data_IF_717768533302
#
_entry.id   IF_717768533302
#
_cell.length_a   1.000
_cell.length_b   1.000
_cell.length_c   1.000
_cell.angle_alpha   90.00
_cell.angle_beta   90.00
_cell.angle_gamma   90.00
#
_symmetry.space_group_name_H-M   'P 1'
#
loop_
_entity.id
_entity.type
_entity.pdbx_description
1 polymer ?
#
# COMPACT_ATOMS: atom_id res chain seq x y z
N UNK A 1 -4.25 22.09 1.15
CA UNK A 1 -5.29 21.44 0.59
C UNK A 1 -6.37 21.85 0.37
N UNK A 2 -6.91 21.42 -1.04
CA UNK A 2 -8.31 22.20 -1.80
C UNK A 2 -9.29 21.98 -0.61
N UNK A 3 -9.52 21.10 0.37
CA UNK A 3 -10.87 21.45 0.98
C UNK A 3 -10.93 22.73 1.96
N UNK A 4 -9.89 23.19 2.45
CA UNK A 4 -9.67 24.61 3.18
C UNK A 4 -10.41 26.02 2.53
N UNK A 5 -10.21 25.48 0.99
CA UNK A 5 -11.32 26.58 0.11
C UNK A 5 -12.83 26.30 0.43
N UNK A 6 -13.45 25.40 0.35
CA UNK A 6 -14.91 25.04 0.74
C UNK A 6 -14.98 24.98 2.45
N UNK A 7 -16.17 25.87 2.48
CA UNK A 7 -17.06 25.90 3.55
C UNK A 7 -17.41 24.50 3.79
N UNK A 8 -17.51 24.45 5.45
CA UNK A 8 -17.39 23.67 6.49
C UNK A 8 -19.35 22.93 5.91
N UNK A 9 -20.51 23.28 5.84
CA UNK A 9 -21.56 22.60 4.64
C UNK A 9 -21.45 22.69 4.04
N UNK A 10 -20.63 22.42 2.70
CA UNK A 10 -20.69 21.85 1.34
C UNK A 10 -20.84 20.68 1.13
N UNK A 11 -21.49 20.59 -0.07
CA UNK A 11 -22.03 19.26 0.29
C UNK A 11 -21.19 18.00 -0.15
N UNK A 12 -20.20 18.62 -0.93
CA UNK A 12 -19.00 17.59 -1.81
C UNK A 12 -17.98 17.61 -0.42
N UNK A 13 -17.82 18.68 0.20
CA UNK A 13 -16.76 18.26 1.73
C UNK A 13 -17.98 17.67 3.10
N UNK A 14 -18.89 17.38 3.52
CA UNK A 14 -19.75 16.68 3.84
C UNK A 14 -19.95 15.24 3.24
N UNK A 15 -19.49 14.97 2.00
CA UNK A 15 -19.54 13.77 1.57
C UNK A 15 -18.32 13.19 2.04
N UNK A 16 -17.45 13.27 1.66
CA UNK A 16 -15.78 13.12 1.55
C UNK A 16 -15.25 12.91 3.29
N UNK A 17 -16.09 13.90 3.89
CA UNK A 17 -15.91 13.40 5.32
C UNK A 17 -16.79 12.17 6.04
N UNK A 18 -17.67 12.00 5.80
CA UNK A 18 -19.02 10.55 5.71
C UNK A 18 -18.19 9.48 4.99
N UNK A 19 -17.34 10.00 3.36
CA UNK A 19 -16.98 8.71 3.32
C UNK A 19 -15.75 8.12 4.19
N UNK A 20 -14.53 9.27 4.30
CA UNK A 20 -13.61 9.16 5.27
C UNK A 20 -14.05 8.35 6.35
N UNK A 21 -14.85 8.44 7.08
CA UNK A 21 -15.21 8.14 8.63
C UNK A 21 -15.97 6.73 8.24
N UNK A 22 -16.82 6.55 6.89
CA UNK A 22 -17.29 5.10 6.68
C UNK A 22 -16.64 4.16 6.44
N UNK A 23 -15.37 4.29 5.23
CA UNK A 23 -14.48 3.90 4.43
C UNK A 23 -13.08 3.36 5.01
N UNK A 24 -12.77 4.74 5.93
CA UNK A 24 -11.51 4.55 6.05
C UNK A 24 -10.83 5.12 5.31
N UNK A 25 -10.71 6.12 5.14
CA UNK A 25 -9.87 7.10 4.22
C UNK A 25 -10.38 6.70 2.56
N UNK A 26 -10.81 7.72 1.49
CA UNK A 26 -10.74 7.66 0.17
C UNK A 26 -9.64 7.52 -0.56
N UNK A 27 -8.70 7.96 -0.49
CA UNK A 27 -6.99 8.03 -0.96
C UNK A 27 -6.46 6.64 -0.69
N UNK A 28 -6.16 5.51 -1.83
CA UNK A 28 -5.03 4.30 -1.86
C UNK A 28 -3.86 4.81 -1.61
N UNK A 29 -3.39 3.97 -0.93
CA UNK A 29 -1.52 4.11 -0.71
C UNK A 29 -0.99 3.12 -1.44
N UNK A 30 0.08 2.62 -1.98
CA UNK A 30 0.27 1.81 -2.55
C UNK A 30 1.66 1.19 -2.11
N UNK A 31 1.59 -0.21 -1.69
CA UNK A 31 3.46 -0.43 -1.81
C UNK A 31 3.57 -1.23 -2.91
N UNK A 32 4.70 -0.84 -3.92
CA UNK A 32 5.05 -1.85 -4.59
C UNK A 32 6.34 -2.97 -3.96
N UNK A 33 5.89 -4.31 -3.95
CA UNK A 33 7.23 -5.39 -4.04
C UNK A 33 7.65 -5.65 -5.63
N UNK A 34 8.63 -5.91 -5.89
CA UNK A 34 9.59 -6.16 -7.09
C UNK A 34 10.47 -7.65 -6.39
N UNK A 35 10.26 -8.60 -7.56
CA UNK A 35 10.91 -10.08 -6.72
C UNK A 35 10.33 -11.38 -7.03
N UNK A 36 10.58 -12.31 -6.70
CA UNK A 36 9.71 -13.39 -6.63
C UNK A 36 8.60 -13.69 -5.61
N UNK A 37 7.28 -13.19 -6.23
CA UNK A 37 6.22 -13.35 -5.72
C UNK A 37 5.73 -14.59 -4.77
N UNK A 38 5.94 -15.84 -5.59
CA UNK A 38 5.83 -17.08 -4.48
C UNK A 38 7.16 -17.45 -3.72
N UNK A 39 8.29 -16.70 -3.54
CA UNK A 39 9.37 -16.91 -2.53
C UNK A 39 8.70 -16.31 -0.99
N UNK A 40 8.74 -17.33 -0.12
CA UNK A 40 8.54 -17.44 1.61
C UNK A 40 9.27 -15.87 2.22
N UNK A 41 10.18 -15.59 1.92
CA UNK A 41 10.58 -14.54 2.27
C UNK A 41 10.29 -13.13 1.74
N UNK A 42 9.52 -12.95 0.73
CA UNK A 42 9.14 -12.17 -0.03
C UNK A 42 8.02 -12.04 0.43
N UNK A 43 7.01 -12.95 0.48
CA UNK A 43 5.62 -12.85 1.09
C UNK A 43 5.64 -12.36 2.67
N UNK A 44 6.65 -13.21 3.25
CA UNK A 44 7.05 -12.38 5.25
C UNK A 44 7.14 -11.34 4.87
N UNK A 45 8.10 -10.59 4.31
CA UNK A 45 8.15 -8.99 3.58
C UNK A 45 7.04 -8.31 4.04
N UNK A 46 6.29 -8.65 2.48
CA UNK A 46 5.01 -8.15 2.47
C UNK A 46 4.04 -7.87 3.72
N UNK A 47 4.35 -9.13 4.69
CA UNK A 47 3.42 -9.42 6.00
C UNK A 47 4.24 -8.22 7.16
N UNK A 48 5.62 -8.26 7.14
CA UNK A 48 6.17 -7.43 8.11
C UNK A 48 5.96 -5.85 7.58
N UNK A 49 5.53 -5.43 6.46
CA UNK A 49 5.43 -4.12 5.92
C UNK A 49 4.09 -3.55 6.31
N UNK A 50 2.86 -4.69 5.67
CA UNK A 50 2.10 -4.60 6.24
C UNK A 50 1.34 -4.12 7.82
N UNK A 51 1.84 -5.26 8.77
CA UNK A 51 2.02 -4.88 10.10
C UNK A 51 2.73 -3.45 10.27
N UNK A 52 3.71 -3.22 9.92
CA UNK A 52 4.35 -2.10 10.50
C UNK A 52 3.56 -1.03 10.05
N UNK A 53 2.83 -0.76 8.37
CA UNK A 53 2.10 -0.01 7.83
C UNK A 53 0.70 0.70 8.71
N UNK A 54 0.55 -0.59 9.36
CA UNK A 54 -0.66 -0.41 10.67
C UNK A 54 -0.46 -0.14 12.05
N UNK A 55 0.62 0.46 12.20
CA UNK A 55 1.09 1.28 13.38
C UNK A 55 0.90 2.55 13.13
N UNK A 56 0.76 3.66 12.07
CA UNK A 56 0.94 4.66 11.47
C UNK A 56 -0.84 4.85 11.93
N UNK A 57 -0.98 5.76 12.74
CA UNK A 57 -2.71 6.32 12.90
C UNK A 57 -3.46 6.16 11.33
N UNK A 58 -2.76 7.02 10.42
CA UNK A 58 -3.50 7.83 9.31
C UNK A 58 -3.92 6.24 8.43
N UNK A 59 -3.33 5.03 8.95
CA UNK A 59 -3.72 3.97 8.13
C UNK A 59 -4.82 2.79 8.72
N UNK A 60 -5.84 2.44 7.96
CA UNK A 60 -7.13 2.30 8.42
C UNK A 60 -7.08 0.93 8.00
N UNK A 61 -5.72 0.10 7.31
CA UNK A 61 -6.13 -1.32 7.18
C UNK A 61 -5.09 -1.40 5.56
N UNK A 62 -4.82 -3.01 5.38
CA UNK A 62 -3.98 -3.24 4.45
C UNK A 62 -4.55 -4.30 3.72
N UNK A 63 -3.68 -4.61 2.44
CA UNK A 63 -4.51 -5.37 1.85
C UNK A 63 -3.77 -6.39 0.78
N UNK A 64 -2.94 -7.32 0.56
CA UNK A 64 -2.03 -7.83 0.18
C UNK A 64 -2.41 -9.34 -0.01
N UNK A 65 -1.36 -9.92 -1.13
CA UNK A 65 -1.54 -11.27 -2.10
C UNK A 65 -0.95 -11.94 -0.47
N UNK A 66 0.09 -12.07 0.54
CA UNK A 66 0.76 -12.69 1.29
C UNK A 66 -0.74 -12.84 2.32
N UNK A 67 -1.33 -11.95 3.11
CA UNK A 67 -2.38 -12.12 3.47
C UNK A 67 -3.56 -13.17 3.15
N UNK A 68 -3.90 -13.30 1.64
CA UNK A 68 -4.71 -14.46 1.05
C UNK A 68 -3.81 -15.92 1.28
N UNK A 69 -2.58 -15.63 0.59
CA UNK A 69 -1.58 -17.35 0.97
C UNK A 69 -1.89 -17.41 2.47
N UNK A 70 -1.71 -16.18 3.81
CA UNK A 70 -1.79 -16.68 5.21
C UNK A 70 -3.54 -17.26 5.87
N UNK A 71 -4.93 -16.47 4.79
CA UNK A 71 -5.85 -16.90 5.26
C UNK A 71 -5.79 -18.48 4.62
N UNK A 72 -5.86 -18.77 3.16
CA UNK A 72 -6.18 -20.06 2.64
C UNK A 72 -4.96 -21.47 3.40
N UNK A 73 -3.66 -20.99 3.67
CA UNK A 73 -3.07 -21.61 4.66
C UNK A 73 -3.59 -22.69 6.15
N UNK A 74 -4.35 -20.89 6.58
CA UNK A 74 -4.95 -21.46 7.68
C UNK A 74 -6.24 -21.81 7.50
N UNK A 75 -7.17 -21.96 6.63
CA UNK A 75 -8.44 -22.32 6.25
C UNK A 75 -7.82 -23.84 6.22
N UNK A 76 -6.95 -24.41 6.05
CA UNK A 76 -6.30 -25.66 5.55
C UNK A 76 -6.00 -26.66 6.92
N UNK A 77 -6.30 -25.74 7.89
CA UNK A 77 -5.41 -25.97 9.36
C UNK A 77 -3.90 -26.09 9.35
N UNK A 78 -3.37 -25.64 8.64
CA UNK A 78 -2.01 -25.55 8.63
C UNK A 78 -0.75 -24.33 9.13
N UNK A 79 -2.04 -23.42 9.87
CA UNK A 79 -1.22 -22.56 10.55
C UNK A 79 -1.62 -21.11 9.83
N UNK A 80 -2.09 -19.85 10.51
CA UNK A 80 -2.18 -18.68 9.96
C UNK A 80 -0.81 -17.82 9.73
N UNK A 81 0.03 -18.38 8.79
CA UNK A 81 1.21 -17.78 8.56
C UNK A 81 1.95 -18.22 7.20
N UNK A 82 2.67 -17.59 6.61
CA UNK A 82 3.36 -17.72 5.43
C UNK A 82 3.93 -19.65 5.45
N UNK A 83 4.03 -20.54 4.20
CA UNK A 83 4.35 -21.26 4.54
C UNK A 83 5.92 -21.02 4.54
N UNK A 84 6.64 -22.04 5.26
CA UNK A 84 8.20 -22.31 4.98
C UNK A 84 8.82 -22.83 3.57
N UNK A 85 8.19 -23.84 2.88
CA UNK A 85 7.96 -24.25 1.76
C UNK A 85 7.73 -23.83 0.57
N UNK A 86 8.55 -23.29 -0.73
CA UNK A 86 8.14 -22.50 -1.75
C UNK A 86 7.28 -23.49 -2.49
N UNK A 87 7.30 -24.65 -2.64
CA UNK A 87 6.33 -25.93 -3.22
C UNK A 87 5.08 -25.51 -2.83
N UNK A 88 4.67 -25.51 -1.16
CA UNK A 88 3.80 -25.28 -1.07
C UNK A 88 2.93 -23.93 -1.34
N UNK A 89 3.78 -23.15 -1.36
CA UNK A 89 3.19 -21.92 -1.82
C UNK A 89 2.51 -21.99 -3.03
N UNK A 90 3.43 -22.83 -3.89
CA UNK A 90 3.03 -22.82 -5.66
C UNK A 90 1.84 -23.62 -5.65
N UNK A 91 1.56 -24.27 -4.61
CA UNK A 91 0.26 -25.36 -4.84
C UNK A 91 -1.07 -24.01 -4.20
N UNK A 92 -0.65 -23.24 -3.08
CA UNK A 92 -1.84 -22.67 -2.87
C UNK A 92 -2.19 -21.52 -3.94
N UNK A 93 -1.34 -20.98 -4.02
CA UNK A 93 -1.84 -20.23 -5.69
C UNK A 93 -2.28 -21.13 -6.34
N UNK A 94 -2.02 -21.80 -6.91
CA UNK A 94 -3.06 -22.65 -7.58
C UNK A 94 -4.04 -22.49 -7.31
N UNK A 95 -4.67 -22.59 -6.30
CA UNK A 95 -6.38 -22.05 -5.98
C UNK A 95 -6.60 -21.08 -5.73
N UNK A 96 -5.62 -19.78 -5.57
CA UNK A 96 -6.11 -18.51 -5.88
C UNK A 96 -6.52 -17.85 -7.16
N UNK A 97 -5.86 -18.98 -8.52
CA UNK A 97 -5.97 -19.00 -9.70
C UNK A 97 -7.17 -18.66 -10.52
N UNK A 98 -7.71 -18.03 -11.21
CA UNK A 98 -8.62 -17.16 -11.31
C UNK A 98 -9.42 -16.06 -10.01
N UNK A 99 -8.77 -15.73 -9.45
CA UNK A 99 -9.75 -15.28 -8.02
C UNK A 99 -9.03 -13.89 -8.65
N UNK A 100 -10.19 -13.11 -8.55
CA UNK A 100 -10.06 -11.41 -9.28
C UNK A 100 -9.75 -10.50 -8.31
N UNK A 101 -9.36 -11.05 -7.09
CA UNK A 101 -8.82 -9.84 -6.27
C UNK A 101 -7.16 -9.84 -6.12
N UNK A 102 -6.95 -11.34 -6.43
CA UNK A 102 -5.48 -11.61 -6.80
C UNK A 102 -4.81 -10.80 -8.00
N UNK A 103 -5.54 -10.91 -8.93
CA UNK A 103 -5.27 -10.13 -10.35
C UNK A 103 -5.13 -8.87 -9.95
N UNK A 104 -5.60 -8.28 -8.81
CA UNK A 104 -5.68 -7.03 -8.94
C UNK A 104 -3.97 -6.79 -7.90
N UNK A 105 -3.50 -7.58 -7.12
CA UNK A 105 -2.26 -7.88 -5.99
C UNK A 105 -1.11 -7.89 -6.49
N UNK A 106 -0.90 -8.58 -7.55
CA UNK A 106 0.18 -9.27 -8.42
C UNK A 106 -0.09 -8.98 -9.85
N UNK A 107 1.62 -8.76 -10.55
CA UNK A 107 1.60 -8.90 -12.03
C UNK A 107 1.29 -10.45 -12.35
N UNK A 108 0.99 -10.65 -13.99
CA UNK A 108 0.61 -11.42 -14.83
C UNK A 108 1.99 -12.41 -14.50
N UNK A 109 3.28 -11.61 -14.61
CA UNK A 109 4.66 -12.58 -14.37
C UNK A 109 4.92 -13.18 -13.37
N UNK A 110 4.18 -12.79 -11.91
CA UNK A 110 4.26 -12.89 -10.87
C UNK A 110 6.04 -12.47 -10.18
N UNK A 111 6.39 -11.05 -10.49
CA UNK A 111 7.77 -10.66 -10.67
C UNK A 111 7.09 -9.41 -9.50
N UNK A 112 6.20 -8.58 -9.43
CA UNK A 112 5.74 -7.67 -8.41
C UNK A 112 4.78 -8.06 -7.91
N UNK A 113 4.36 -7.58 -6.66
CA UNK A 113 2.84 -7.55 -6.06
C UNK A 113 3.05 -6.02 -5.43
N UNK A 114 1.54 -5.87 -4.89
CA UNK A 114 1.37 -4.61 -4.01
C UNK A 114 0.51 -4.53 -2.48
N UNK A 115 0.52 -3.99 -1.95
CA UNK A 115 -0.14 -3.80 -0.36
C UNK A 115 -0.73 -2.36 -0.78
N UNK A 116 -2.42 -2.66 -0.86
CA UNK A 116 -3.14 -1.49 -0.90
C UNK A 116 -3.36 -1.34 0.24
N UNK A 117 -3.27 0.37 0.79
CA UNK A 117 -3.70 0.61 2.10
C UNK A 117 -4.77 1.76 1.83
N UNK A 118 -5.63 1.82 3.15
CA UNK A 118 -6.25 3.03 2.69
C UNK A 118 -6.06 4.27 3.80
N UNK A 119 -5.54 5.47 3.62
CA UNK A 119 -4.96 6.59 3.95
C UNK A 119 -6.45 7.67 4.36
N UNK A 120 -6.39 8.51 6.15
CA UNK A 120 -7.33 9.13 6.61
C UNK A 120 -7.39 10.57 5.81
N UNK A 121 -5.67 10.83 5.85
CA UNK A 121 -6.03 12.27 5.93
C UNK A 121 -5.30 12.59 4.48
N UNK A 122 -6.26 13.59 4.11
CA UNK A 122 -5.76 14.36 3.02
C UNK A 122 -4.81 15.23 2.27
N UNK A 123 -4.05 15.68 4.38
CA UNK A 123 -3.40 17.03 4.15
C UNK A 123 -1.52 17.05 3.90
N UNK A 124 -1.13 17.68 3.20
CA UNK A 124 0.19 16.91 2.54
C UNK A 124 1.41 16.91 3.73
N UNK A 125 1.09 17.42 5.11
CA UNK A 125 2.15 17.42 6.01
C UNK A 125 2.07 15.89 6.37
N UNK A 126 1.00 15.34 6.84
CA UNK A 126 0.56 14.18 7.38
C UNK A 126 1.22 12.97 6.24
N UNK A 127 0.87 13.33 5.18
CA UNK A 127 1.71 12.66 3.68
C UNK A 127 2.97 12.46 3.75
N UNK A 128 3.61 13.66 3.98
CA UNK A 128 5.25 13.68 4.12
C UNK A 128 5.63 12.81 5.42
N UNK A 129 5.11 13.20 6.77
CA UNK A 129 5.30 12.10 7.57
C UNK A 129 5.24 10.89 7.74
N UNK A 130 4.02 10.13 6.88
CA UNK A 130 4.17 8.73 6.91
C UNK A 130 4.86 8.69 5.40
N UNK A 131 5.74 8.94 4.65
CA UNK A 131 6.46 8.99 3.83
C UNK A 131 8.16 8.98 4.22
N UNK A 132 8.08 9.70 5.09
CA UNK A 132 9.27 9.44 5.88
C UNK A 132 9.65 8.45 7.13
N UNK A 133 8.33 8.01 7.40
CA UNK A 133 7.97 6.86 8.23
C UNK A 133 8.30 5.52 7.36
N UNK A 134 7.73 5.36 6.64
CA UNK A 134 8.08 4.47 5.48
C UNK A 134 9.10 4.39 4.92
N UNK A 135 9.91 5.54 4.60
CA UNK A 135 11.19 5.81 3.93
C UNK A 135 12.05 4.68 4.92
N UNK A 136 12.28 5.01 5.95
CA UNK A 136 13.28 4.63 7.01
C UNK A 136 12.94 2.86 7.30
N UNK A 137 11.97 2.15 7.13
CA UNK A 137 11.38 0.57 6.67
C UNK A 137 11.97 0.00 5.55
N UNK A 138 11.93 1.02 4.36
CA UNK A 138 11.93 0.33 3.39
C UNK A 138 13.76 0.42 2.88
N UNK A 139 14.15 1.43 3.25
CA UNK A 139 15.69 1.61 3.44
C UNK A 139 16.28 0.36 4.04
N UNK A 140 15.54 -0.91 5.18
CA UNK A 140 15.99 -1.44 5.95
C UNK A 140 15.87 -2.59 5.64
N UNK A 141 14.80 -2.55 5.01
CA UNK A 141 14.13 -4.13 4.57
C UNK A 141 13.72 -4.54 2.85
N UNK A 142 14.80 -3.43 2.22
CA UNK A 142 14.34 -3.26 0.55
C UNK A 142 15.67 -4.23 0.38
N UNK A 143 15.79 -5.16 -0.30
CA UNK A 143 16.90 -6.04 -0.80
C UNK A 143 16.95 -6.35 -2.16
N UNK A 144 17.84 -6.52 -3.09
CA UNK A 144 18.05 -7.01 -4.41
C UNK A 144 17.45 -8.03 -4.92
N UNK A 145 16.41 -9.08 -4.25
CA UNK A 145 15.59 -9.64 -4.07
C UNK A 145 14.56 -9.43 -3.87
N UNK A 146 13.88 -8.17 -3.21
CA UNK A 146 12.68 -8.32 -2.72
C UNK A 146 12.37 -6.43 -2.73
N UNK A 147 12.72 -5.22 -3.91
CA UNK A 147 12.59 -4.28 -3.74
C UNK A 147 11.55 -4.03 -3.49
N UNK A 148 11.52 -2.49 -2.48
CA UNK A 148 10.22 -2.08 -1.91
C UNK A 148 10.11 -0.66 -2.38
N UNK A 149 8.95 -0.47 -2.65
CA UNK A 149 8.47 1.48 -3.51
C UNK A 149 7.38 1.55 -3.41
N UNK A 150 7.22 3.24 -2.26
CA UNK A 150 5.79 3.58 -1.73
C UNK A 150 5.75 4.22 -3.23
N UNK A 151 4.53 4.49 -3.39
CA UNK A 151 3.69 4.87 -4.70
C UNK A 151 1.95 5.34 -4.22
N UNK A 152 1.03 5.90 -5.20
CA UNK A 152 -0.20 6.20 -5.60
C UNK A 152 -0.53 7.78 -5.06
N UNK A 153 -1.60 7.83 -5.63
CA UNK A 153 -2.28 9.45 -6.00
C UNK A 153 -0.74 10.25 -4.70
N UNK A 154 -1.63 10.25 -3.35
CA UNK A 154 -0.91 11.26 -2.62
C UNK A 154 -0.03 11.79 -2.56
N UNK A 155 1.40 10.06 -3.25
CA UNK A 155 2.66 11.17 -3.07
C UNK A 155 2.89 11.29 -4.83
N UNK A 156 2.25 11.30 -5.68
CA UNK A 156 2.73 11.57 -7.04
C UNK A 156 1.98 13.18 -6.74
N UNK A 157 0.59 13.58 -6.30
CA UNK A 157 0.34 14.97 -5.84
C UNK A 157 1.73 15.46 -4.88
N UNK A 158 2.38 14.41 -4.63
CA UNK A 158 3.63 16.08 -3.77
C UNK A 158 4.81 15.76 -4.44
N UNK A 159 4.46 15.09 -5.31
CA UNK A 159 5.89 15.54 -6.45
C UNK A 159 5.63 15.97 -7.80
N UNK A 160 4.22 16.14 -7.66
CA UNK A 160 3.76 17.55 -8.66
C UNK A 160 4.30 18.60 -8.10
N UNK A 161 3.48 18.53 -7.12
CA UNK A 161 3.49 20.47 -6.41
C UNK A 161 4.63 20.88 -5.73
N UNK A 162 5.84 20.07 -5.48
CA UNK A 162 7.05 20.40 -5.73
C UNK A 162 7.48 21.00 -6.80
N UNK A 163 7.29 20.19 -8.11
CA UNK A 163 7.97 20.51 -9.55
C UNK A 163 7.23 21.95 -9.87
N UNK A 164 5.92 22.08 -9.96
CA UNK A 164 5.20 23.32 -10.24
C UNK A 164 5.76 24.20 -9.23
N UNK A 165 5.91 24.04 -8.17
CA UNK A 165 6.54 25.22 -7.31
C UNK A 165 7.98 25.41 -7.96
N UNK A 166 8.80 24.30 -8.51
CA UNK A 166 10.33 25.14 -8.70
C UNK A 166 9.89 25.43 -9.78
N UNK A 167 9.09 25.08 -10.70
CA UNK A 167 9.12 25.71 -12.52
C UNK A 167 8.63 26.91 -11.90
N UNK A 168 7.80 27.49 -11.12
CA UNK A 168 7.54 28.81 -11.06
C UNK A 168 8.69 29.76 -10.74
N UNK A 169 9.29 29.04 -9.58
CA UNK A 169 10.55 29.99 -9.16
C UNK A 169 11.64 30.26 -10.29
N UNK A 170 11.45 29.20 -11.45
CA UNK A 170 12.55 29.42 -12.27
C UNK A 170 12.12 30.32 -13.03
N UNK A 171 10.67 30.00 -13.33
CA UNK A 171 10.26 31.32 -14.48
C UNK A 171 10.11 32.99 -13.58
N UNK A 172 10.50 33.13 -12.44
CA UNK A 172 10.41 34.62 -11.62
C UNK A 172 11.94 34.93 -11.75
N UNK A 173 12.85 34.73 -12.23
CA UNK A 173 14.45 34.86 -12.05
C UNK A 173 14.42 35.15 -13.73
#
# INVERSE_FOLDING_TARGET
>A
DVKNYFRKDNPTRVAEDIMTKKLGGTRPVFVLFKGDVQSPEFLNTMIRTGEYMKQHPEVTGTQSVADLIVEINGAFGEGREIPDEKEKIEQLWFLLDGNENMQKLVSENLDEAIIISKFLSSENNERKEFKSYMSSFIDDNSTDECKIEITGMPFIELTMDRSLIKSQLASLL
#
